data_IF_181814856618
#
_entry.id   IF_181814856618
#
_cell.length_a   1.000
_cell.length_b   1.000
_cell.length_c   1.000
_cell.angle_alpha   90.00
_cell.angle_beta   90.00
_cell.angle_gamma   90.00
#
_symmetry.space_group_name_H-M   'P 1'
#
loop_
_entity.id
_entity.type
_entity.pdbx_description
1 polymer ?
#
# COMPACT_ATOMS: atom_id res chain seq x y z
N UNK A 1 39.59 -32.23 -12.30
CA UNK A 1 39.85 -30.58 -12.36
C UNK A 1 38.32 -30.61 -12.65
N UNK A 2 38.14 -29.73 -11.97
CA UNK A 2 36.33 -28.88 -11.94
C UNK A 2 35.08 -29.77 -12.23
N UNK A 3 34.09 -29.42 -11.52
CA UNK A 3 33.51 -28.22 -10.66
C UNK A 3 32.65 -27.98 -10.52
N UNK A 4 32.17 -27.88 -9.16
CA UNK A 4 30.56 -27.80 -8.82
C UNK A 4 29.93 -26.49 -9.50
N UNK A 5 28.31 -26.65 -9.69
CA UNK A 5 27.59 -25.71 -9.90
C UNK A 5 26.31 -25.80 -8.27
N UNK A 6 26.38 -24.94 -7.36
CA UNK A 6 25.08 -24.27 -6.85
C UNK A 6 25.39 -22.76 -7.48
N UNK A 7 24.00 -22.37 -7.62
CA UNK A 7 23.26 -22.26 -6.75
C UNK A 7 21.41 -21.90 -7.02
N UNK A 8 20.94 -22.68 -5.83
CA UNK A 8 19.36 -22.63 -6.05
C UNK A 8 18.88 -21.18 -6.44
N UNK A 9 18.26 -21.05 -7.28
CA UNK A 9 17.26 -20.27 -8.23
C UNK A 9 15.89 -20.87 -7.79
N UNK A 10 15.51 -20.16 -6.20
CA UNK A 10 13.90 -20.33 -6.27
C UNK A 10 13.39 -19.25 -6.68
N UNK A 11 13.31 -20.10 -8.12
CA UNK A 11 12.13 -19.81 -9.06
C UNK A 11 10.42 -19.57 -8.36
N UNK A 12 10.27 -18.48 -7.94
CA UNK A 12 9.14 -18.22 -7.61
C UNK A 12 8.26 -18.33 -9.05
N UNK A 13 6.98 -19.70 -8.77
CA UNK A 13 6.11 -19.63 -10.34
C UNK A 13 5.58 -18.83 -10.09
N UNK A 14 4.93 -17.90 -11.37
CA UNK A 14 3.40 -17.25 -11.25
C UNK A 14 2.78 -16.28 -10.28
N UNK A 15 3.21 -15.35 -11.13
CA UNK A 15 1.62 -14.47 -11.33
C UNK A 15 1.66 -14.13 -12.70
N UNK A 16 0.48 -14.31 -12.73
CA UNK A 16 -0.23 -14.55 -14.13
C UNK A 16 -1.39 -13.13 -13.66
N UNK A 17 -1.44 -11.94 -14.33
CA UNK A 17 -2.42 -10.91 -14.26
C UNK A 17 -3.54 -11.44 -15.03
N UNK A 18 -4.95 -11.70 -13.99
CA UNK A 18 -5.95 -11.48 -15.00
C UNK A 18 -6.44 -10.01 -14.88
N UNK A 19 -6.50 -9.93 -15.91
CA UNK A 19 -7.43 -8.04 -15.90
C UNK A 19 -8.82 -7.98 -16.24
N UNK A 20 -9.41 -7.48 -15.38
CA UNK A 20 -10.91 -6.65 -15.48
C UNK A 20 -12.01 -7.23 -16.30
N UNK A 21 -12.80 -7.06 -15.24
CA UNK A 21 -14.34 -7.14 -15.71
C UNK A 21 -15.08 -6.90 -14.06
N UNK A 22 -16.39 -5.90 -14.10
CA UNK A 22 -17.33 -6.00 -13.19
C UNK A 22 -17.23 -4.44 -12.16
N UNK A 23 -17.20 -3.55 -12.40
CA UNK A 23 -18.58 -2.92 -12.59
C UNK A 23 -19.06 -2.55 -11.37
N UNK A 24 -18.81 -0.66 -11.43
CA UNK A 24 -20.33 -0.61 -10.43
C UNK A 24 -19.78 1.14 -10.02
N UNK A 25 -20.33 2.31 -10.88
CA UNK A 25 -20.58 3.19 -10.47
C UNK A 25 -19.65 4.51 -10.81
N UNK A 26 -20.01 5.59 -11.57
CA UNK A 26 -20.11 6.33 -11.85
C UNK A 26 -18.64 7.64 -11.87
N UNK A 27 -18.23 8.19 -13.00
CA UNK A 27 -17.77 9.21 -13.26
C UNK A 27 -16.54 9.85 -12.48
N UNK A 28 -15.20 9.78 -13.88
CA UNK A 28 -14.23 10.59 -14.04
C UNK A 28 -12.90 10.29 -13.41
N UNK A 29 -12.30 8.69 -14.48
CA UNK A 29 -11.18 9.20 -14.55
C UNK A 29 -10.53 7.63 -15.26
N UNK A 30 -10.45 7.99 -16.79
CA UNK A 30 -10.28 6.68 -16.99
C UNK A 30 -8.83 6.74 -17.93
N UNK A 31 -7.47 6.99 -17.68
CA UNK A 31 -6.63 7.26 -18.17
C UNK A 31 -4.86 6.94 -17.12
N UNK A 32 -5.12 6.42 -16.31
CA UNK A 32 -3.94 5.42 -15.82
C UNK A 32 -4.35 4.20 -15.28
N UNK A 33 -5.05 3.21 -15.67
CA UNK A 33 -5.41 2.19 -15.36
C UNK A 33 -4.60 0.83 -15.56
N UNK A 34 -3.60 1.05 -16.68
CA UNK A 34 -3.22 0.05 -17.50
C UNK A 34 -1.62 -0.17 -16.55
N UNK A 35 -0.95 0.99 -16.46
CA UNK A 35 0.80 1.02 -15.96
C UNK A 35 0.49 0.67 -14.23
N UNK A 36 -0.45 0.98 -13.96
CA UNK A 36 -0.74 0.93 -11.92
C UNK A 36 -1.02 -0.03 -11.63
N UNK A 37 -1.50 -0.85 -12.42
CA UNK A 37 -1.88 -2.42 -11.85
C UNK A 37 -0.89 -3.33 -11.78
N UNK A 38 -0.10 -3.01 -12.38
CA UNK A 38 1.53 -3.92 -12.54
C UNK A 38 2.44 -3.56 -11.21
N UNK A 39 2.71 -2.33 -10.71
CA UNK A 39 2.91 -1.57 -10.05
C UNK A 39 2.39 -1.44 -8.64
N UNK A 40 1.29 -1.75 -8.40
CA UNK A 40 0.63 -1.88 -6.92
C UNK A 40 0.32 -2.89 -6.41
N UNK A 41 0.41 -4.07 -7.34
CA UNK A 41 0.61 -5.58 -6.89
C UNK A 41 2.08 -5.50 -6.60
N UNK A 42 3.20 -5.39 -7.06
CA UNK A 42 4.41 -5.46 -6.86
C UNK A 42 4.83 -4.69 -5.41
N UNK A 43 4.37 -3.55 -5.17
CA UNK A 43 4.45 -2.70 -4.09
C UNK A 43 3.70 -3.06 -2.56
N UNK A 44 2.70 -3.87 -2.90
CA UNK A 44 1.86 -4.33 -1.53
C UNK A 44 2.29 -5.53 -1.49
N UNK A 45 2.74 -6.36 -2.69
CA UNK A 45 3.58 -7.62 -2.40
C UNK A 45 5.04 -7.29 -1.51
N UNK A 46 5.34 -6.51 -1.76
CA UNK A 46 6.89 -5.91 -1.16
C UNK A 46 6.71 -5.12 -0.06
N UNK A 47 5.17 -4.32 0.27
CA UNK A 47 4.72 -3.80 2.23
C UNK A 47 4.39 -5.12 2.76
N UNK A 48 3.42 -6.17 1.87
CA UNK A 48 3.00 -6.87 2.78
C UNK A 48 4.73 -8.12 3.68
N UNK A 49 5.63 -8.62 2.99
CA UNK A 49 6.83 -8.76 2.87
C UNK A 49 7.45 -8.10 4.25
N UNK A 50 7.66 -6.84 3.82
CA UNK A 50 8.44 -5.88 5.18
C UNK A 50 7.22 -5.58 6.83
N UNK A 51 6.11 -5.35 6.60
CA UNK A 51 5.41 -5.40 7.53
C UNK A 51 5.70 -6.93 8.45
N UNK A 52 5.66 -8.51 7.02
CA UNK A 52 5.83 -9.56 8.26
C UNK A 52 7.33 -9.34 8.88
N UNK A 53 8.25 -9.14 7.80
CA UNK A 53 9.71 -9.09 8.74
C UNK A 53 9.51 -8.38 10.07
N UNK A 54 9.48 -7.05 9.67
CA UNK A 54 10.45 -5.58 10.38
C UNK A 54 8.82 -5.34 11.41
N UNK A 55 7.69 -5.40 11.43
CA UNK A 55 6.67 -5.11 12.16
C UNK A 55 5.50 -5.62 12.89
N UNK A 56 5.69 -6.83 13.10
CA UNK A 56 5.01 -8.47 13.68
C UNK A 56 3.72 -7.52 14.50
N UNK A 57 2.77 -8.06 13.88
CA UNK A 57 1.67 -7.73 15.04
C UNK A 57 1.42 -5.94 15.65
N UNK A 58 2.27 -5.00 14.70
CA UNK A 58 1.82 -3.85 14.90
C UNK A 58 0.69 -3.06 13.98
N UNK A 59 -0.42 -2.43 14.65
CA UNK A 59 -1.33 -2.01 13.89
C UNK A 59 -1.02 -1.24 12.64
N UNK A 60 -1.57 -1.38 11.53
CA UNK A 60 -1.36 -1.15 10.19
C UNK A 60 -2.71 -0.08 9.65
N UNK A 61 -2.05 1.15 9.78
CA UNK A 61 -3.15 2.20 8.82
C UNK A 61 -2.89 2.38 7.59
N UNK A 62 -3.35 2.65 6.17
CA UNK A 62 -3.16 2.12 5.13
C UNK A 62 -3.73 3.19 4.64
N UNK A 63 -3.11 4.41 3.66
CA UNK A 63 -3.77 4.93 2.90
C UNK A 63 -2.80 4.97 1.49
N UNK A 64 -3.86 4.52 0.57
CA UNK A 64 -3.05 4.04 -0.86
C UNK A 64 -3.91 4.33 -1.71
N UNK A 65 -3.42 4.77 -2.71
CA UNK A 65 -4.07 5.05 -4.44
C UNK A 65 -4.04 3.94 -4.61
N UNK A 66 -5.25 3.17 -5.06
CA UNK A 66 -4.60 1.55 -6.08
C UNK A 66 -6.01 0.95 -5.77
N UNK A 67 -6.32 0.08 -6.39
CA UNK A 67 -7.23 -1.16 -6.60
C UNK A 67 -6.96 -2.33 -6.31
N UNK A 68 -5.81 -2.71 -6.16
CA UNK A 68 -5.21 -4.20 -5.48
C UNK A 68 -5.92 -4.24 -4.22
N UNK A 69 -6.22 -5.00 -3.81
CA UNK A 69 -6.57 -5.26 -2.22
C UNK A 69 -5.50 -6.15 -1.35
N UNK A 70 -5.22 -5.36 -0.17
CA UNK A 70 -4.16 -5.60 0.74
C UNK A 70 -4.10 -7.07 1.23
N UNK A 71 -5.26 -7.26 2.01
CA UNK A 71 -6.00 -8.37 2.62
C UNK A 71 -4.73 -9.54 1.50
N UNK A 72 -4.96 -9.66 0.37
CA UNK A 72 -4.50 -10.73 -0.76
C UNK A 72 -3.03 -11.18 -0.97
N UNK A 73 -2.67 -9.75 -0.17
CA UNK A 73 -0.99 -9.62 -0.16
C UNK A 73 -0.61 -9.92 1.42
N UNK A 74 -2.02 -10.53 1.90
CA UNK A 74 -1.63 -10.64 4.00
C UNK A 74 -1.55 -9.47 4.56
N UNK A 75 -1.58 -8.17 4.21
CA UNK A 75 -1.86 -6.82 5.03
C UNK A 75 -2.85 -6.80 5.48
N UNK A 76 -3.26 -6.76 6.77
CA UNK A 76 -4.31 -6.55 7.66
C UNK A 76 -4.28 -5.05 8.26
N UNK A 77 -4.83 -4.07 7.32
CA UNK A 77 -4.56 -2.80 7.13
C UNK A 77 -6.02 -2.21 7.47
N UNK A 78 -5.67 -1.11 8.68
CA UNK A 78 -7.40 -0.32 8.51
C UNK A 78 -7.52 0.53 8.08
N UNK A 79 -8.34 1.57 7.93
CA UNK A 79 -8.00 2.79 7.40
C UNK A 79 -8.56 4.10 8.30
N UNK A 80 -7.47 5.44 8.35
CA UNK A 80 -7.50 5.82 9.68
C UNK A 80 -8.50 6.83 9.35
N UNK A 81 -9.09 7.07 8.48
CA UNK A 81 -10.41 8.07 8.36
C UNK A 81 -11.22 7.36 8.74
N UNK A 82 -11.64 6.22 9.44
CA UNK A 82 -12.99 5.17 9.77
C UNK A 82 -12.82 5.74 11.35
N UNK A 83 -11.61 6.07 12.10
CA UNK A 83 -12.06 6.46 13.49
C UNK A 83 -11.70 7.97 13.65
N UNK A 84 -11.47 8.49 15.11
CA UNK A 84 -11.21 9.57 15.58
C UNK A 84 -9.59 9.58 15.46
N UNK A 85 -8.80 10.70 15.41
CA UNK A 85 -7.51 10.51 14.99
C UNK A 85 -6.54 9.91 16.12
N UNK A 86 -7.11 10.29 17.64
CA UNK A 86 -6.34 9.98 18.68
C UNK A 86 -6.19 8.39 18.94
N UNK A 87 -7.06 7.63 18.43
CA UNK A 87 -6.96 6.93 17.94
C UNK A 87 -6.37 5.53 16.99
N UNK A 88 -5.06 6.77 16.42
CA UNK A 88 -4.69 6.04 14.87
C UNK A 88 -3.42 6.16 15.42
N UNK A 89 -2.70 4.86 16.19
CA UNK A 89 -1.59 4.80 16.72
C UNK A 89 -0.80 3.31 15.82
N UNK A 90 0.55 3.31 15.89
CA UNK A 90 1.35 2.13 14.97
C UNK A 90 1.47 2.88 13.58
N UNK A 91 1.28 1.83 12.93
CA UNK A 91 2.16 2.18 11.56
C UNK A 91 1.12 2.61 10.76
N UNK A 92 1.44 4.08 9.97
CA UNK A 92 0.49 4.80 9.24
C UNK A 92 1.57 4.81 7.63
N UNK A 93 0.96 3.80 7.21
CA UNK A 93 1.52 3.51 5.44
C UNK A 93 0.25 4.35 4.28
N UNK A 94 1.51 5.01 3.50
CA UNK A 94 1.13 6.08 2.61
C UNK A 94 1.88 5.91 1.65
N UNK A 95 0.84 5.98 0.41
CA UNK A 95 1.47 6.45 -1.13
C UNK A 95 2.28 7.29 -0.77
N UNK A 96 3.22 7.56 -2.26
CA UNK A 96 3.81 8.87 -2.36
C UNK A 96 2.41 9.89 -2.98
N UNK A 97 1.73 8.97 -4.08
CA UNK A 97 1.30 9.97 -4.76
C UNK A 97 -0.36 10.51 -3.94
N UNK A 98 -0.80 9.78 -2.97
CA UNK A 98 -1.62 10.06 -1.21
C UNK A 98 -0.82 11.62 -0.71
N UNK A 99 0.72 11.07 -0.44
CA UNK A 99 1.14 12.37 0.54
C UNK A 99 1.23 13.59 -0.66
N UNK A 100 2.03 13.53 -1.64
CA UNK A 100 2.15 14.82 -2.42
C UNK A 100 0.78 15.26 -2.84
N UNK A 101 -0.33 14.56 -3.27
CA UNK A 101 -1.52 15.34 -3.59
C UNK A 101 -2.18 16.19 -2.44
N UNK A 102 -2.07 15.32 -1.41
CA UNK A 102 -2.99 15.54 0.08
C UNK A 102 -4.38 15.31 -0.03
N UNK A 103 -4.81 14.19 -1.17
CA UNK A 103 -5.93 13.94 -1.24
C UNK A 103 -6.14 12.66 -2.37
N UNK A 104 -6.34 11.71 -1.84
CA UNK A 104 -6.60 10.59 -2.54
C UNK A 104 -7.33 10.00 -2.59
N UNK A 105 -8.00 8.96 -2.94
CA UNK A 105 -9.46 8.34 -2.65
C UNK A 105 -8.43 6.74 -2.91
N UNK A 106 -8.40 6.76 -0.81
CA UNK A 106 -8.04 5.00 -0.57
C UNK A 106 -8.50 4.16 -1.14
N UNK A 107 -7.84 3.00 -1.36
CA UNK A 107 -8.84 1.19 -2.08
C UNK A 107 -9.61 1.35 -1.34
N UNK A 108 -10.85 0.62 -1.23
CA UNK A 108 -11.91 0.08 -0.64
C UNK A 108 -12.69 1.22 0.18
N UNK A 109 -12.74 2.31 -0.50
CA UNK A 109 -13.23 3.51 -0.15
C UNK A 109 -13.82 4.17 -0.88
N UNK A 110 -15.06 5.00 -0.85
CA UNK A 110 -15.45 5.88 -2.18
C UNK A 110 -14.99 7.46 -1.35
N UNK A 111 -14.34 7.79 0.09
CA UNK A 111 -14.15 8.83 0.70
C UNK A 111 -12.99 9.05 0.00
N UNK A 112 -12.77 10.55 0.20
CA UNK A 112 -11.58 10.88 -0.43
C UNK A 112 -10.58 11.02 1.14
N UNK A 113 -9.31 11.05 0.92
CA UNK A 113 -8.61 11.43 2.04
C UNK A 113 -8.55 13.40 2.38
N UNK A 114 -8.77 13.59 3.21
CA UNK A 114 -8.98 15.51 2.96
C UNK A 114 -7.47 15.23 3.41
N UNK A 115 -7.16 16.82 2.99
CA UNK A 115 -5.79 17.14 2.84
C UNK A 115 -5.23 17.41 4.36
N UNK A 116 -6.28 17.99 4.98
CA UNK A 116 -5.77 18.47 6.99
C UNK A 116 -5.69 17.22 7.52
N UNK A 117 -6.56 16.53 7.28
CA UNK A 117 -6.76 14.86 7.93
C UNK A 117 -5.37 14.16 8.10
N UNK A 118 -5.02 13.92 6.51
CA UNK A 118 -3.68 13.14 6.04
C UNK A 118 -2.54 14.06 7.01
N UNK A 119 -2.42 15.37 6.54
CA UNK A 119 -1.53 16.08 7.35
C UNK A 119 -1.01 15.76 9.07
N UNK A 120 -3.07 16.14 9.69
CA UNK A 120 -2.68 15.92 11.28
C UNK A 120 -2.36 14.74 11.61
N UNK A 121 -2.38 13.25 10.70
CA UNK A 121 -1.58 12.24 10.84
C UNK A 121 -0.45 12.10 11.02
N UNK A 122 0.24 12.70 9.93
CA UNK A 122 1.57 13.00 9.48
C UNK A 122 2.43 14.03 10.51
N UNK A 123 1.74 15.14 10.65
CA UNK A 123 2.59 15.72 11.76
C UNK A 123 2.94 15.60 13.07
N UNK A 124 2.06 14.54 13.31
CA UNK A 124 1.98 14.03 14.90
C UNK A 124 2.76 12.57 14.54
N UNK A 125 3.70 11.94 13.42
CA UNK A 125 3.93 11.11 13.00
C UNK A 125 5.61 11.28 12.69
N UNK A 126 6.72 9.85 13.00
CA UNK A 126 8.00 10.58 12.09
C UNK A 126 7.63 9.13 10.96
N UNK A 127 8.61 9.35 10.18
CA UNK A 127 8.94 8.50 9.17
C UNK A 127 10.30 7.62 9.41
N UNK A 128 9.75 6.06 8.67
CA UNK A 128 10.67 5.25 9.76
C UNK A 128 11.11 4.20 8.68
N UNK A 129 10.25 4.02 7.48
CA UNK A 129 11.05 3.13 5.94
C UNK A 129 10.38 3.59 5.26
N UNK A 130 11.16 2.86 4.52
CA UNK A 130 10.46 3.19 2.84
C UNK A 130 10.23 1.92 1.85
N UNK A 131 9.02 1.71 1.26
CA UNK A 131 8.70 0.29 0.88
C UNK A 131 9.12 0.70 -1.22
N UNK A 132 9.70 -0.13 -1.57
CA UNK A 132 9.46 0.23 -3.22
C UNK A 132 10.17 1.71 -3.55
N UNK A 133 9.17 2.08 -4.29
CA UNK A 133 9.61 3.72 -4.61
C UNK A 133 7.97 4.72 -4.16
N UNK A 134 7.30 4.12 -4.00
CA UNK A 134 5.72 4.51 -3.70
C UNK A 134 5.40 4.47 -2.52
N UNK A 135 5.61 3.86 -1.61
CA UNK A 135 5.35 3.54 -0.22
C UNK A 135 6.21 3.81 1.07
N UNK A 136 5.66 4.73 1.94
CA UNK A 136 5.91 5.14 2.98
C UNK A 136 5.46 5.11 4.58
N UNK A 137 6.24 4.95 5.29
CA UNK A 137 6.05 3.95 6.84
C UNK A 137 6.77 5.25 7.95
N UNK A 138 4.97 5.71 8.32
CA UNK A 138 5.27 6.55 9.49
C UNK A 138 4.98 5.54 10.57
N UNK A 139 5.80 6.38 12.05
CA UNK A 139 5.04 5.69 13.40
C UNK A 139 4.51 6.66 13.89
N UNK A 140 3.73 6.65 14.74
CA UNK A 140 2.90 7.18 15.66
C UNK A 140 2.36 6.74 17.03
#
# INVERSE_FOLDING_TARGET
MRGRPSPSLRTFPYYLPYSNEAFGGTSRTHTQLTDSNVDWGQDLARLGDRLADKYPGEPVWLVYEGRGEPTYYGINARHPLTVPADQVHGLIVVSTTCLRLQTCIPAGTDIPTGPRRLQELLDSSTHIDTVGHAILIYRR
#
